data_IF_087616807054
#
_entry.id   IF_087616807054
#
_cell.length_a   1.000
_cell.length_b   1.000
_cell.length_c   1.000
_cell.angle_alpha   90.00
_cell.angle_beta   90.00
_cell.angle_gamma   90.00
#
_symmetry.space_group_name_H-M   'P 1'
#
loop_
_entity.id
_entity.type
_entity.pdbx_description
1 polymer ?
#
# COMPACT_ATOMS: atom_id res chain seq x y z
N UNK A 1 -48.97 4.22 3.38
CA UNK A 1 -47.85 3.78 3.40
C UNK A 1 -47.32 2.41 3.23
N UNK A 2 -46.66 2.36 2.49
CA UNK A 2 -46.05 1.14 3.07
C UNK A 2 -44.46 0.82 2.91
N UNK A 3 -43.66 0.94 4.13
CA UNK A 3 -42.44 0.57 4.09
C UNK A 3 -41.81 -0.62 2.97
N UNK A 4 -40.78 -0.26 2.71
CA UNK A 4 -40.01 -1.15 1.77
C UNK A 4 -38.95 -1.40 2.77
N UNK A 5 -38.80 -2.62 3.34
CA UNK A 5 -37.49 -2.76 3.81
C UNK A 5 -36.07 -2.92 3.21
N UNK A 6 -34.98 -2.83 3.41
CA UNK A 6 -34.00 -2.63 3.00
C UNK A 6 -32.93 -2.79 2.04
N UNK A 7 -32.78 -1.12 2.44
CA UNK A 7 -31.28 -0.62 1.84
C UNK A 7 -30.13 -0.78 2.97
N UNK A 8 -29.42 -1.60 3.20
CA UNK A 8 -28.31 -1.59 2.19
C UNK A 8 -27.59 -3.05 2.48
N UNK A 9 -27.19 -4.33 1.72
CA UNK A 9 -26.64 -5.08 1.52
C UNK A 9 -25.50 -4.53 1.58
N UNK A 10 -24.71 -4.66 3.09
CA UNK A 10 -23.37 -4.29 2.42
C UNK A 10 -22.10 -5.23 1.86
N UNK A 11 -21.96 -4.47 0.67
CA UNK A 11 -20.99 -4.78 -0.42
C UNK A 11 -19.72 -5.78 -0.48
N UNK A 12 -19.23 -5.75 1.20
CA UNK A 12 -17.90 -6.60 1.67
C UNK A 12 -18.63 -8.08 1.66
N UNK A 13 -19.95 -8.06 1.74
CA UNK A 13 -20.57 -9.90 1.85
C UNK A 13 -21.07 -10.66 0.98
N UNK A 14 -19.43 -10.92 -0.03
CA UNK A 14 -19.55 -12.38 -1.10
C UNK A 14 -18.92 -12.64 -1.79
N UNK A 15 -17.82 -12.01 -1.87
CA UNK A 15 -16.18 -12.28 -2.50
C UNK A 15 -15.48 -13.52 -1.70
N UNK A 16 -15.43 -14.52 -2.95
CA UNK A 16 -14.99 -15.98 -2.69
C UNK A 16 -14.10 -15.62 -1.90
N UNK A 17 -13.47 -16.93 -1.35
CA UNK A 17 -11.79 -17.21 -1.05
C UNK A 17 -11.25 -16.78 -2.28
N UNK A 18 -10.80 -17.29 -3.63
CA UNK A 18 -10.48 -17.17 -4.77
C UNK A 18 -10.10 -15.58 -5.41
N UNK A 19 -11.76 -15.02 -5.20
CA UNK A 19 -11.67 -14.14 -5.62
C UNK A 19 -11.18 -12.44 -4.29
N UNK A 20 -11.10 -13.21 -3.17
CA UNK A 20 -10.60 -12.35 -2.26
C UNK A 20 -8.74 -12.28 -2.57
N UNK A 21 -8.29 -13.80 -3.15
CA UNK A 21 -7.11 -13.97 -3.13
C UNK A 21 -6.55 -13.18 -4.38
N UNK A 22 -6.84 -13.22 -5.37
CA UNK A 22 -7.08 -12.83 -6.74
C UNK A 22 -7.13 -10.74 -6.39
N UNK A 23 -7.53 -10.65 -5.69
CA UNK A 23 -7.78 -9.27 -5.30
C UNK A 23 -6.43 -8.45 -5.22
N UNK A 24 -6.19 -9.58 -3.93
CA UNK A 24 -5.05 -9.25 -3.39
C UNK A 24 -4.05 -9.04 -3.96
N UNK A 25 -3.64 -9.86 -4.83
CA UNK A 25 -2.94 -10.13 -6.15
C UNK A 25 -2.66 -8.81 -6.88
N UNK A 26 -3.60 -8.93 -7.67
CA UNK A 26 -3.74 -7.43 -8.18
C UNK A 26 -3.66 -6.03 -7.55
N UNK A 27 -3.87 -6.29 -6.29
CA UNK A 27 -3.55 -5.03 -5.53
C UNK A 27 -2.45 -4.79 -5.18
N UNK A 28 -1.58 -5.80 -4.83
CA UNK A 28 -0.31 -5.98 -4.65
C UNK A 28 0.55 -5.65 -6.00
N UNK A 29 0.21 -5.94 -6.96
CA UNK A 29 1.01 -5.26 -8.33
C UNK A 29 0.59 -3.74 -8.41
N UNK A 30 -0.80 -3.58 -8.63
CA UNK A 30 -0.40 -1.88 -8.60
C UNK A 30 0.07 -1.00 -7.79
N UNK A 31 0.41 -1.52 -6.31
CA UNK A 31 1.06 -1.30 -5.48
C UNK A 31 3.02 -0.99 -5.64
N UNK A 32 3.29 -1.98 -6.34
CA UNK A 32 4.04 -2.24 -6.59
C UNK A 32 4.60 -1.04 -7.80
N UNK A 33 4.09 -1.35 -9.19
CA UNK A 33 4.33 -0.44 -10.07
C UNK A 33 3.93 1.00 -10.13
N UNK A 34 3.19 1.11 -9.12
CA UNK A 34 3.31 2.57 -8.29
C UNK A 34 4.16 3.19 -7.20
N UNK A 35 5.00 2.44 -6.50
CA UNK A 35 6.27 2.46 -5.81
C UNK A 35 7.39 2.83 -6.86
N UNK A 36 7.32 1.75 -8.04
CA UNK A 36 8.27 2.11 -9.05
C UNK A 36 7.97 3.30 -9.80
N UNK A 37 6.99 4.19 -10.23
CA UNK A 37 6.59 5.15 -11.00
C UNK A 37 6.97 5.96 -10.01
N UNK A 38 6.61 6.01 -8.53
CA UNK A 38 7.49 6.80 -6.99
C UNK A 38 8.86 7.22 -7.19
N UNK A 39 9.60 6.26 -7.33
CA UNK A 39 10.57 6.31 -7.19
C UNK A 39 11.72 7.07 -8.43
N UNK A 40 10.56 6.10 -9.73
CA UNK A 40 11.15 7.34 -11.18
C UNK A 40 10.95 8.48 -11.11
N UNK A 41 9.79 9.13 -10.22
CA UNK A 41 9.79 10.63 -10.32
C UNK A 41 10.72 11.43 -9.61
N UNK A 42 10.54 10.47 -8.06
CA UNK A 42 12.07 10.83 -7.15
C UNK A 42 13.30 11.56 -7.91
N UNK A 43 13.57 10.10 -8.40
CA UNK A 43 14.80 10.43 -9.13
C UNK A 43 15.21 11.29 -10.14
N UNK A 44 13.85 12.08 -11.15
CA UNK A 44 13.87 13.27 -11.30
C UNK A 44 13.48 14.73 -11.01
N UNK A 45 13.52 14.18 -9.64
CA UNK A 45 13.16 15.08 -8.57
C UNK A 45 11.49 15.82 -8.45
N UNK A 46 10.98 15.12 -9.18
CA UNK A 46 9.73 15.39 -9.52
C UNK A 46 8.85 14.89 -8.05
N UNK A 47 9.00 15.60 -7.61
CA UNK A 47 8.12 15.28 -6.16
C UNK A 47 6.64 15.40 -5.56
N UNK A 48 6.39 16.40 -6.17
CA UNK A 48 4.69 16.14 -6.40
C UNK A 48 4.29 15.02 -7.64
N UNK A 49 4.41 14.38 -8.43
CA UNK A 49 4.58 13.16 -9.21
C UNK A 49 4.76 11.94 -8.57
N UNK A 50 5.91 12.11 -7.60
CA UNK A 50 6.47 10.76 -6.59
C UNK A 50 5.59 10.83 -5.49
N UNK A 51 4.57 11.99 -4.61
CA UNK A 51 4.13 11.84 -3.87
C UNK A 51 2.52 11.04 -4.42
N UNK A 52 2.11 11.80 -5.32
CA UNK A 52 1.10 11.46 -6.08
C UNK A 52 0.58 9.94 -6.50
N UNK A 53 1.87 9.20 -7.13
CA UNK A 53 2.09 8.12 -7.16
C UNK A 53 1.97 6.63 -6.50
N UNK A 54 3.22 7.74 -5.23
CA UNK A 54 3.16 7.02 -3.92
C UNK A 54 1.88 7.02 -3.16
N UNK A 55 0.88 7.89 -2.91
CA UNK A 55 0.05 7.99 -2.17
C UNK A 55 -1.13 7.40 -2.20
N UNK A 56 -1.84 8.05 -3.43
CA UNK A 56 -3.05 7.50 -3.93
C UNK A 56 -3.57 6.13 -4.03
N UNK A 57 -2.43 5.68 -4.79
CA UNK A 57 -2.62 3.70 -4.73
C UNK A 57 -2.23 3.01 -3.72
N UNK A 58 -0.74 3.61 -3.45
CA UNK A 58 0.28 3.14 -2.40
C UNK A 58 -0.68 2.48 -1.14
N UNK A 59 -0.93 4.27 -0.03
CA UNK A 59 -1.53 4.05 1.03
C UNK A 59 -2.89 3.40 1.20
N UNK A 60 -3.67 3.75 0.44
CA UNK A 60 -5.09 2.81 -0.06
C UNK A 60 -5.07 1.08 0.28
N UNK A 61 -3.92 0.53 -0.76
CA UNK A 61 -3.27 -0.69 -0.41
C UNK A 61 -2.81 -1.20 0.76
N UNK A 62 -1.91 -0.60 1.19
CA UNK A 62 -1.39 -0.70 2.89
C UNK A 62 -2.19 -0.49 3.49
N UNK A 63 -3.78 0.01 3.67
CA UNK A 63 -4.62 -0.14 4.41
C UNK A 63 -5.45 -1.09 4.46
N UNK A 64 -5.65 -1.57 3.56
CA UNK A 64 -6.37 -3.14 3.04
C UNK A 64 -5.56 -4.27 3.15
N UNK A 65 -4.31 -4.23 3.80
CA UNK A 65 -3.46 -5.31 3.69
C UNK A 65 -2.76 -5.38 5.02
N UNK A 66 -2.50 -3.71 5.62
CA UNK A 66 -1.22 -3.76 6.62
C UNK A 66 -2.06 -4.67 7.86
N UNK A 67 -3.37 -4.12 8.11
CA UNK A 67 -3.99 -5.09 9.23
C UNK A 67 -3.29 -6.67 9.31
N UNK A 68 -3.24 -7.25 8.18
CA UNK A 68 -3.37 -8.79 8.06
C UNK A 68 -1.94 -8.80 8.33
N UNK A 69 -0.97 -8.38 7.74
CA UNK A 69 0.67 -8.37 7.64
C UNK A 69 0.79 -7.88 9.50
N UNK A 70 0.35 -7.01 10.19
CA UNK A 70 0.25 -6.95 11.63
C UNK A 70 0.08 -8.38 12.26
N UNK A 71 -0.79 -9.09 11.92
CA UNK A 71 -1.16 -10.23 12.33
C UNK A 71 -0.34 -11.82 12.44
N UNK A 72 -0.12 -11.16 10.85
CA UNK A 72 0.82 -12.32 10.57
C UNK A 72 2.21 -12.31 10.75
N UNK A 73 2.73 -11.37 10.51
CA UNK A 73 3.97 -11.22 10.67
C UNK A 73 3.98 -9.19 11.30
N UNK A 74 4.21 -9.35 12.45
CA UNK A 74 4.47 -8.12 13.11
C UNK A 74 5.72 -7.31 12.71
N UNK A 75 7.08 -8.43 12.56
CA UNK A 75 8.19 -7.96 12.52
C UNK A 75 8.41 -7.42 10.97
N UNK A 76 7.52 -7.80 9.99
CA UNK A 76 7.82 -7.08 8.76
C UNK A 76 6.61 -5.87 8.90
N UNK A 77 5.62 -5.65 9.88
CA UNK A 77 4.52 -4.69 10.06
C UNK A 77 5.25 -2.97 10.44
N UNK A 78 6.47 -3.34 11.55
CA UNK A 78 6.73 -1.96 11.99
C UNK A 78 7.81 -1.33 10.97
N UNK A 79 8.51 -2.19 10.58
CA UNK A 79 9.19 -1.45 9.68
C UNK A 79 8.88 -0.95 8.38
N UNK A 80 7.81 -1.79 7.91
CA UNK A 80 6.98 -1.22 6.64
C UNK A 80 6.11 0.28 7.14
N UNK A 81 5.17 0.00 7.94
CA UNK A 81 4.34 1.27 8.55
C UNK A 81 5.39 2.64 8.82
N UNK A 82 7.03 2.63 9.59
CA UNK A 82 7.63 3.27 9.42
C UNK A 82 8.48 4.10 8.41
N UNK A 83 8.45 3.02 7.49
CA UNK A 83 9.46 3.91 6.36
C UNK A 83 8.21 4.81 5.45
N UNK A 84 6.78 3.83 5.12
CA UNK A 84 5.64 5.05 4.89
C UNK A 84 5.47 6.08 5.39
N UNK A 85 5.88 5.83 6.50
CA UNK A 85 5.64 7.51 7.14
C UNK A 85 6.76 8.12 6.79
N UNK A 86 7.99 8.00 7.23
CA UNK A 86 9.24 8.69 6.34
C UNK A 86 9.04 9.15 5.00
N UNK A 87 8.64 8.29 4.17
CA UNK A 87 8.28 8.66 2.90
C UNK A 87 7.37 10.06 2.86
N UNK A 88 6.56 9.50 3.59
CA UNK A 88 5.07 10.54 4.07
C UNK A 88 5.69 12.08 4.08
N UNK A 89 6.63 12.10 5.60
CA UNK A 89 7.03 13.10 5.83
C UNK A 89 7.85 13.89 4.54
N UNK A 90 8.80 12.72 3.97
CA UNK A 90 9.83 13.45 3.12
C UNK A 90 8.75 14.22 2.14
N UNK A 91 8.29 13.90 1.05
CA UNK A 91 7.02 13.97 0.45
C UNK A 91 6.68 15.70 0.33
N UNK A 92 6.04 15.20 1.82
CA UNK A 92 5.28 16.49 2.42
C UNK A 92 6.08 18.31 2.62
N UNK A 93 7.84 17.76 2.64
CA UNK A 93 8.50 18.85 2.69
C UNK A 93 8.69 19.47 1.09
N UNK A 94 8.90 20.50 0.73
CA UNK A 94 9.20 21.52 -0.16
C UNK A 94 10.95 21.06 -0.78
N UNK A 95 11.74 20.63 -0.32
CA UNK A 95 12.75 19.89 -0.83
C UNK A 95 13.27 18.38 -0.07
N UNK A 96 12.65 17.51 -0.22
CA UNK A 96 12.89 16.14 0.31
C UNK A 96 14.53 16.34 -0.35
N UNK A 97 15.07 15.38 1.38
CA UNK A 97 16.65 14.67 1.27
C UNK A 97 16.48 13.30 0.15
N UNK A 98 16.56 13.97 -1.14
CA UNK A 98 16.78 12.98 -2.02
C UNK A 98 17.17 11.17 -2.05
N UNK A 99 18.40 11.29 -1.03
CA UNK A 99 18.91 10.14 -0.68
C UNK A 99 18.22 9.45 0.19
N UNK A 100 17.83 9.69 0.92
CA UNK A 100 16.65 9.40 2.63
C UNK A 100 15.46 9.19 1.63
N UNK A 101 14.88 10.12 1.43
CA UNK A 101 13.62 9.71 0.33
C UNK A 101 13.70 8.29 -0.78
N UNK A 102 14.87 8.07 -1.70
CA UNK A 102 14.90 7.10 -2.16
C UNK A 102 15.36 6.17 -1.84
N UNK A 103 16.48 5.82 -0.72
CA UNK A 103 16.50 4.94 0.91
C UNK A 103 15.20 4.25 1.38
N UNK A 104 14.33 4.66 1.29
CA UNK A 104 13.08 4.67 2.20
C UNK A 104 12.30 4.08 1.01
N UNK A 105 11.93 4.59 -0.23
CA UNK A 105 11.00 4.25 -1.20
C UNK A 105 11.96 2.53 -1.81
N UNK A 106 12.74 2.76 -1.86
CA UNK A 106 13.91 1.23 -2.00
C UNK A 106 13.09 -0.03 -1.45
N UNK A 107 13.78 0.66 0.14
CA UNK A 107 13.06 -0.93 1.09
C UNK A 107 11.50 -0.65 1.00
N UNK A 108 10.61 0.09 1.45
CA UNK A 108 9.05 -0.30 0.93
C UNK A 108 9.01 -1.27 0.18
N UNK A 109 9.73 -0.81 -1.33
CA UNK A 109 9.54 -1.96 -2.12
C UNK A 109 9.79 -3.55 -1.58
N UNK A 110 11.24 -3.18 -1.33
CA UNK A 110 11.39 -4.64 -0.84
C UNK A 110 11.03 -4.92 0.49
N UNK A 111 10.62 -4.45 1.65
CA UNK A 111 9.73 -5.27 2.37
C UNK A 111 8.32 -5.35 2.22
N UNK A 112 7.43 -4.64 1.37
CA UNK A 112 6.44 -5.27 0.70
C UNK A 112 6.39 -6.45 -0.32
N UNK A 113 7.31 -6.76 -0.92
CA UNK A 113 7.62 -8.11 -1.38
C UNK A 113 7.34 -9.51 -0.76
N UNK A 114 7.52 -8.94 0.73
CA UNK A 114 8.41 -9.95 1.34
C UNK A 114 6.86 -10.15 2.27
N UNK A 115 5.84 -8.84 2.93
CA UNK A 115 5.04 -8.65 2.96
C UNK A 115 3.92 -9.22 2.27
N UNK A 116 4.32 -9.31 1.23
CA UNK A 116 2.86 -9.88 -0.03
C UNK A 116 2.91 -11.84 0.20
N UNK A 117 4.76 -12.02 -0.24
CA UNK A 117 4.66 -13.66 0.12
C UNK A 117 4.08 -13.70 1.39
N UNK A 118 4.42 -13.07 2.68
CA UNK A 118 4.04 -14.06 3.78
C UNK A 118 2.28 -13.97 3.92
N UNK A 119 1.64 -12.91 3.19
CA UNK A 119 0.42 -13.26 3.31
C UNK A 119 -0.18 -14.52 2.24
N UNK A 120 0.92 -14.42 0.92
CA UNK A 120 -0.05 -15.34 0.08
C UNK A 120 0.10 -16.59 0.97
N UNK A 121 1.52 -16.95 1.71
CA UNK A 121 1.49 -18.47 2.27
C UNK A 121 0.94 -18.72 3.13
N UNK A 122 -0.30 -17.91 3.86
CA UNK A 122 -1.09 -17.94 5.16
C UNK A 122 -2.51 -17.72 4.62
N UNK A 123 -2.37 -18.16 3.30
CA UNK A 123 -3.92 -18.00 2.42
C UNK A 123 -4.46 -19.12 2.13
#
# INVERSE_FOLDING_TARGET
MLRVPGVVADLTTSLTVEEKVAFRRQSIRVMKEQFELATVAAKAQDYAIARDNFFVPGRRIWFMFGGTIKRQSPTLYEPLQSRLNRINTSLGQSRPQQNALMSDLQEVNRLMQQAVTTSDANL
#
